data_IF_782198540366
#
_entry.id   IF_782198540366
#
_cell.length_a   1.000
_cell.length_b   1.000
_cell.length_c   1.000
_cell.angle_alpha   90.00
_cell.angle_beta   90.00
_cell.angle_gamma   90.00
#
_symmetry.space_group_name_H-M   'P 1'
#
loop_
_entity.id
_entity.type
_entity.pdbx_description
1 polymer ?
#
# COMPACT_ATOMS: atom_id res chain seq x y z
N UNK A 1 1.44 17.06 -4.86
CA UNK A 1 2.35 16.73 -5.42
C UNK A 1 2.88 17.22 -7.11
N UNK A 2 3.85 17.53 -7.46
CA UNK A 2 3.93 17.18 -9.10
C UNK A 2 3.82 16.56 -9.65
N UNK A 3 3.49 17.36 -11.30
CA UNK A 3 3.03 15.96 -12.20
C UNK A 3 3.90 15.13 -12.44
N UNK A 4 5.27 15.46 -12.25
CA UNK A 4 6.33 14.80 -12.55
C UNK A 4 6.59 14.00 -11.79
N UNK A 5 6.32 14.14 -10.27
CA UNK A 5 6.21 13.04 -9.47
C UNK A 5 5.41 11.56 -9.29
N UNK A 6 3.95 12.30 -10.11
CA UNK A 6 3.08 11.45 -10.34
C UNK A 6 3.63 10.88 -11.43
N UNK A 7 4.32 10.81 -12.46
CA UNK A 7 4.37 10.15 -13.59
C UNK A 7 5.74 9.01 -13.42
N UNK A 8 6.74 9.60 -12.54
CA UNK A 8 7.54 8.74 -12.42
C UNK A 8 7.05 7.37 -10.97
N UNK A 9 6.03 7.98 -10.14
CA UNK A 9 5.25 6.88 -9.69
C UNK A 9 4.75 5.75 -10.35
N UNK A 10 4.26 6.33 -11.76
CA UNK A 10 3.10 5.16 -12.43
C UNK A 10 4.13 4.56 -13.31
N UNK A 11 5.33 5.12 -13.35
CA UNK A 11 6.21 4.38 -14.40
C UNK A 11 7.27 3.34 -13.39
N UNK A 12 7.52 3.88 -12.09
CA UNK A 12 7.89 2.54 -11.70
C UNK A 12 7.05 1.38 -11.18
N UNK A 13 5.73 1.85 -11.37
CA UNK A 13 4.90 0.58 -11.00
C UNK A 13 5.16 -0.32 -12.10
N UNK A 14 4.60 0.49 -13.25
CA UNK A 14 4.62 -0.39 -14.49
C UNK A 14 5.47 -1.55 -15.21
N UNK A 15 7.16 -0.35 -14.05
CA UNK A 15 8.40 -1.10 -14.62
C UNK A 15 8.33 -2.37 -13.66
N UNK A 16 8.03 -2.21 -12.19
CA UNK A 16 7.63 -3.33 -11.36
C UNK A 16 6.87 -4.23 -12.39
N UNK A 17 5.86 -4.01 -12.35
CA UNK A 17 4.47 -4.88 -13.09
C UNK A 17 5.02 -5.85 -14.58
N UNK A 18 5.67 -4.89 -15.30
CA UNK A 18 6.45 -5.34 -16.42
C UNK A 18 8.01 -6.61 -15.86
N UNK A 19 8.25 -6.00 -14.58
CA UNK A 19 9.24 -7.34 -14.26
C UNK A 19 8.56 -8.55 -13.60
N UNK A 20 7.95 -7.90 -12.93
CA UNK A 20 6.41 -9.38 -12.56
C UNK A 20 5.98 -10.25 -13.78
N UNK A 21 5.64 -9.63 -14.83
CA UNK A 21 5.08 -10.62 -15.97
C UNK A 21 6.66 -11.06 -16.92
N UNK A 22 7.79 -10.58 -16.73
CA UNK A 22 8.72 -11.13 -17.55
C UNK A 22 9.29 -12.51 -16.19
N UNK A 23 9.22 -12.41 -14.90
CA UNK A 23 9.52 -14.00 -14.50
C UNK A 23 8.08 -15.08 -14.74
N UNK A 24 6.81 -14.81 -14.87
CA UNK A 24 6.04 -15.28 -15.55
C UNK A 24 6.18 -16.11 -16.46
N UNK A 25 6.99 -15.24 -17.55
CA UNK A 25 7.04 -15.78 -18.72
C UNK A 25 8.05 -16.73 -18.83
N UNK A 26 9.51 -16.97 -17.76
CA UNK A 26 10.36 -17.64 -17.92
C UNK A 26 10.02 -18.58 -17.18
N UNK A 27 8.90 -19.24 -16.11
CA UNK A 27 8.03 -20.26 -15.27
C UNK A 27 8.86 -20.11 -14.31
N UNK A 28 10.12 -19.44 -13.78
CA UNK A 28 10.47 -19.56 -12.55
C UNK A 28 11.08 -18.52 -12.26
N UNK A 29 11.78 -18.00 -10.99
CA UNK A 29 11.79 -16.72 -9.98
C UNK A 29 13.38 -17.26 -9.40
N UNK A 30 14.30 -16.51 -9.23
CA UNK A 30 15.20 -16.63 -8.36
C UNK A 30 15.05 -16.05 -6.95
N UNK A 31 15.18 -16.53 -5.88
CA UNK A 31 15.42 -15.71 -4.81
C UNK A 31 15.53 -14.21 -4.47
N UNK A 32 16.68 -13.81 -5.69
CA UNK A 32 17.17 -12.28 -4.97
C UNK A 32 16.41 -11.58 -6.53
N UNK A 33 15.58 -11.80 -7.26
CA UNK A 33 14.29 -11.41 -8.14
C UNK A 33 13.07 -11.03 -7.08
N UNK A 34 12.47 -12.23 -6.21
CA UNK A 34 11.90 -12.02 -5.10
C UNK A 34 12.29 -10.65 -4.13
N UNK A 35 13.22 -11.03 -3.44
CA UNK A 35 13.97 -9.75 -3.14
C UNK A 35 13.43 -8.67 -3.41
N UNK A 36 14.22 -8.47 -4.36
CA UNK A 36 14.10 -7.26 -5.51
C UNK A 36 12.68 -6.65 -5.17
N UNK A 37 11.63 -7.07 -6.04
CA UNK A 37 9.99 -6.91 -6.12
C UNK A 37 9.57 -6.82 -4.74
N UNK A 38 9.81 -7.66 -3.56
CA UNK A 38 9.38 -7.38 -2.39
C UNK A 38 9.94 -5.90 -1.33
N UNK A 39 10.83 -5.73 -2.01
CA UNK A 39 11.34 -4.27 -1.36
C UNK A 39 11.08 -3.33 -2.00
N UNK A 40 10.69 -3.23 -3.72
CA UNK A 40 10.19 -2.17 -3.86
C UNK A 40 8.76 -2.05 -3.96
N UNK A 41 8.27 -2.85 -3.58
CA UNK A 41 6.27 -3.16 -3.37
C UNK A 41 6.57 -2.27 -2.19
N UNK A 42 7.61 -2.66 -0.85
CA UNK A 42 7.41 -1.71 0.20
C UNK A 42 8.01 -0.52 0.02
N UNK A 43 8.63 -0.20 -0.46
CA UNK A 43 8.98 1.23 -1.21
C UNK A 43 7.53 2.20 -1.87
N UNK A 44 7.27 1.47 -2.92
CA UNK A 44 6.26 1.98 -3.37
C UNK A 44 4.70 2.17 -2.55
N UNK A 45 4.53 1.04 -1.43
CA UNK A 45 3.32 1.36 -0.60
C UNK A 45 4.00 2.55 0.38
N UNK A 46 5.39 2.54 1.05
CA UNK A 46 5.38 3.61 1.71
C UNK A 46 5.46 5.19 1.05
N UNK A 47 5.57 5.05 -0.16
CA UNK A 47 5.74 6.17 -0.94
C UNK A 47 4.51 6.59 -1.11
N UNK A 48 3.16 5.62 -1.17
CA UNK A 48 1.60 5.94 -1.63
C UNK A 48 1.35 6.53 0.28
N UNK A 49 1.93 6.07 1.58
CA UNK A 49 1.49 6.28 2.40
C UNK A 49 1.78 7.53 2.83
N UNK A 50 3.12 8.19 2.71
CA UNK A 50 3.58 9.36 2.75
C UNK A 50 2.94 10.50 2.20
N UNK A 51 2.56 10.21 0.46
CA UNK A 51 1.80 11.46 -0.10
C UNK A 51 0.36 11.00 0.64
N UNK A 52 -0.11 9.87 1.04
CA UNK A 52 -1.34 10.40 1.85
C UNK A 52 -1.68 10.96 2.93
N UNK A 53 -0.60 10.45 3.46
CA UNK A 53 -0.39 11.52 5.04
C UNK A 53 -0.16 13.19 4.83
N UNK A 54 0.40 13.89 3.79
CA UNK A 54 0.26 14.58 3.23
C UNK A 54 -1.02 15.27 2.68
N UNK A 55 -1.57 14.50 1.74
CA UNK A 55 -3.05 14.84 1.48
C UNK A 55 -4.15 15.08 2.74
N UNK A 56 -3.80 14.22 3.54
CA UNK A 56 -4.88 14.64 4.11
C UNK A 56 -4.52 15.27 5.40
N UNK A 57 -3.43 15.83 5.53
CA UNK A 57 -3.43 17.33 6.54
C UNK A 57 -3.83 17.89 5.82
N UNK A 58 -3.50 18.41 4.70
CA UNK A 58 -4.50 19.19 3.82
C UNK A 58 -6.27 19.27 4.25
N UNK A 59 -6.65 17.94 3.64
CA UNK A 59 -8.08 17.97 4.07
C UNK A 59 -8.32 17.54 5.88
N UNK A 60 -7.50 17.77 6.36
CA UNK A 60 -7.87 17.69 7.92
C UNK A 60 -7.98 19.20 8.57
N UNK A 61 -7.00 20.19 7.94
CA UNK A 61 -7.14 21.86 8.25
C UNK A 61 -8.18 22.28 7.46
N UNK A 62 -8.79 21.66 6.49
CA UNK A 62 -9.55 22.28 5.83
C UNK A 62 -11.09 22.21 6.50
N UNK A 63 -10.81 20.63 7.15
CA UNK A 63 -11.84 20.81 7.62
C UNK A 63 -12.41 20.97 9.43
N UNK A 64 -10.89 21.27 9.51
CA UNK A 64 -10.85 22.32 11.07
C UNK A 64 -11.25 23.76 10.83
N UNK A 65 -10.90 24.25 9.90
CA UNK A 65 -11.38 25.71 9.06
C UNK A 65 -12.78 25.71 9.07
N UNK A 66 -13.64 24.47 8.52
CA UNK A 66 -14.98 24.22 8.13
C UNK A 66 -15.88 24.04 9.44
N UNK A 67 -15.25 23.73 10.69
CA UNK A 67 -15.90 23.24 11.94
C UNK A 67 -16.64 22.08 11.57
N UNK A 68 -15.96 21.13 10.75
CA UNK A 68 -16.52 19.77 10.36
C UNK A 68 -15.21 18.79 10.81
N UNK A 69 -14.36 18.76 11.17
CA UNK A 69 -13.01 17.72 12.12
C UNK A 69 -13.63 16.85 12.97
N UNK A 70 -13.75 15.70 12.37
CA UNK A 70 -14.40 14.92 13.98
C UNK A 70 -12.95 13.77 14.13
N UNK A 71 -13.52 13.70 15.04
CA UNK A 71 -12.02 12.45 15.87
C UNK A 71 -11.23 11.53 14.53
N UNK A 72 -12.17 10.82 14.01
CA UNK A 72 -11.80 10.02 12.66
C UNK A 72 -11.01 10.75 11.88
N UNK A 73 -10.58 11.81 11.91
CA UNK A 73 -9.59 12.50 10.93
C UNK A 73 -8.32 12.54 11.60
N UNK A 74 -8.55 12.82 12.62
CA UNK A 74 -6.99 12.73 13.60
C UNK A 74 -7.04 11.20 13.79
N UNK A 75 -7.52 10.36 13.83
CA UNK A 75 -7.10 8.72 13.70
C UNK A 75 -6.35 8.51 12.57
N UNK A 76 -7.39 8.81 11.32
CA UNK A 76 -6.56 8.57 10.50
C UNK A 76 -5.30 9.20 9.92
N UNK A 77 -4.77 10.06 10.72
CA UNK A 77 -3.44 10.53 10.42
C UNK A 77 -2.62 9.77 11.32
N UNK A 78 -3.02 9.20 12.81
CA UNK A 78 -2.40 8.11 13.27
C UNK A 78 -2.02 6.73 12.49
N UNK A 79 -3.16 6.31 12.28
CA UNK A 79 -3.17 5.29 11.45
C UNK A 79 -2.45 4.95 9.95
N UNK A 80 -2.46 6.16 9.56
CA UNK A 80 -1.03 6.37 7.96
C UNK A 80 0.28 6.33 8.33
N UNK A 81 0.23 7.15 9.69
CA UNK A 81 1.66 7.04 10.29
C UNK A 81 1.90 5.57 10.57
N UNK A 82 1.52 5.02 11.71
CA UNK A 82 1.73 3.74 12.23
C UNK A 82 1.98 2.47 10.86
N UNK A 83 0.82 2.45 10.12
CA UNK A 83 0.71 1.27 9.07
C UNK A 83 1.64 1.91 7.96
N UNK A 84 2.25 3.14 7.57
CA UNK A 84 3.46 3.61 6.82
C UNK A 84 5.00 2.62 7.01
N UNK A 85 5.13 2.97 8.88
CA UNK A 85 6.08 2.76 9.27
C UNK A 85 6.30 1.35 9.51
N UNK A 86 5.43 0.82 9.83
CA UNK A 86 4.99 -0.85 9.68
C UNK A 86 5.36 -1.16 8.19
N UNK A 87 4.81 -1.01 7.46
CA UNK A 87 5.35 -1.24 6.06
C UNK A 87 6.90 -0.81 5.54
N UNK A 88 7.28 0.10 5.90
CA UNK A 88 8.52 0.70 5.90
C UNK A 88 9.66 -0.28 6.63
N UNK A 89 9.65 -0.74 7.84
CA UNK A 89 10.46 -1.57 8.71
C UNK A 89 10.19 -2.97 8.67
N UNK A 90 9.61 -3.12 7.64
CA UNK A 90 8.90 -5.28 7.82
C UNK A 90 10.35 -5.59 6.96
N UNK A 91 10.18 -6.93 7.75
CA UNK A 91 11.22 -7.83 6.78
C UNK A 91 11.30 -8.03 5.85
N UNK A 92 12.07 -8.98 5.08
CA UNK A 92 11.55 -9.52 4.07
C UNK A 92 10.01 -10.00 3.75
N UNK A 93 9.23 -10.10 3.61
CA UNK A 93 7.89 -10.84 3.88
C UNK A 93 7.65 -12.38 3.48
N UNK A 94 8.76 -12.87 2.32
CA UNK A 94 8.85 -13.72 2.00
C UNK A 94 9.76 -14.56 2.07
N UNK A 95 10.74 -14.54 3.32
CA UNK A 95 11.85 -14.64 3.59
C UNK A 95 11.73 -16.32 3.55
N UNK A 96 10.76 -16.81 4.49
CA UNK A 96 10.36 -18.28 4.47
C UNK A 96 10.87 -19.19 3.07
N UNK A 97 10.08 -18.63 1.66
CA UNK A 97 10.40 -18.90 0.38
C UNK A 97 11.71 -18.50 -0.01
N UNK A 98 12.46 -17.46 0.53
CA UNK A 98 13.87 -17.29 0.08
C UNK A 98 14.75 -18.02 0.62
N UNK A 99 14.75 -19.01 1.60
CA UNK A 99 15.15 -19.75 2.42
C UNK A 99 15.27 -21.14 2.12
N UNK A 100 14.24 -21.25 1.16
CA UNK A 100 14.42 -22.59 0.39
C UNK A 100 15.36 -22.87 -0.46
N UNK A 101 15.90 -24.37 -0.33
CA UNK A 101 17.18 -24.73 -1.32
C UNK A 101 16.82 -25.12 -2.78
N UNK A 102 17.08 -24.14 -3.87
CA UNK A 102 16.70 -24.12 -5.52
C UNK A 102 15.75 -23.05 -5.82
N UNK A 103 14.85 -23.45 -7.05
CA UNK A 103 14.27 -22.25 -7.46
C UNK A 103 12.72 -22.46 -6.88
N UNK A 104 12.22 -21.20 -6.75
CA UNK A 104 10.85 -21.35 -6.56
C UNK A 104 9.86 -22.04 -7.31
N UNK A 105 9.05 -22.65 -6.93
CA UNK A 105 7.66 -22.98 -8.06
C UNK A 105 7.07 -21.92 -8.70
N UNK A 106 6.60 -22.34 -9.74
CA UNK A 106 5.39 -21.10 -10.39
C UNK A 106 4.45 -20.91 -10.13
N UNK A 107 4.00 -22.31 -8.99
CA UNK A 107 2.44 -22.11 -8.38
C UNK A 107 3.00 -21.46 -7.18
N UNK A 108 3.53 -21.50 -6.18
CA UNK A 108 4.27 -20.75 -5.13
C UNK A 108 4.32 -18.89 -5.83
N UNK A 109 5.26 -18.74 -6.47
CA UNK A 109 5.62 -17.44 -7.19
C UNK A 109 4.07 -17.25 -7.15
N UNK A 110 3.19 -17.71 -7.95
CA UNK A 110 1.88 -16.81 -8.42
C UNK A 110 0.92 -16.81 -7.31
N UNK A 111 1.37 -17.47 -6.06
CA UNK A 111 0.31 -17.51 -4.91
C UNK A 111 0.82 -16.32 -4.45
N UNK A 112 2.24 -16.14 -4.27
CA UNK A 112 2.43 -14.79 -3.82
C UNK A 112 2.62 -13.13 -4.49
N UNK A 113 2.53 -13.56 -5.47
CA UNK A 113 2.59 -11.98 -6.48
C UNK A 113 1.27 -12.09 -6.56
N UNK A 114 -0.01 -13.07 -6.88
CA UNK A 114 -1.56 -12.32 -6.62
C UNK A 114 -1.69 -11.85 -5.45
N UNK A 115 -0.91 -11.96 -4.23
CA UNK A 115 -1.19 -11.34 -3.05
C UNK A 115 -0.70 -9.62 -2.70
N UNK A 116 0.33 -10.04 -3.66
CA UNK A 116 1.06 -8.52 -3.59
C UNK A 116 -0.03 -7.63 -4.37
N UNK A 117 -0.47 -8.48 -5.17
CA UNK A 117 -1.47 -7.63 -6.43
C UNK A 117 -2.96 -6.89 -5.83
N UNK A 118 -3.20 -8.06 -5.48
CA UNK A 118 -4.47 -7.90 -4.43
C UNK A 118 -4.31 -6.88 -2.98
N UNK A 119 -3.14 -6.63 -2.66
CA UNK A 119 -2.42 -5.71 -1.91
C UNK A 119 -2.50 -3.89 -2.23
N UNK A 120 -1.98 -4.48 -3.48
CA UNK A 120 -1.43 -2.89 -4.53
C UNK A 120 -2.91 -2.05 -5.09
N UNK A 121 -3.69 -3.26 -5.22
CA UNK A 121 -5.28 -2.77 -5.86
C UNK A 121 -6.09 -2.11 -4.33
N UNK A 122 -5.43 -2.46 -2.94
CA UNK A 122 -6.07 -1.86 -1.89
C UNK A 122 -5.32 -0.70 -1.84
N UNK A 123 -4.27 -0.18 -1.99
CA UNK A 123 -3.84 0.72 -1.29
C UNK A 123 -4.26 1.62 -2.50
N UNK A 124 -4.79 1.18 -3.87
CA UNK A 124 -5.19 2.04 -4.81
C UNK A 124 -6.55 2.58 -4.84
N UNK A 125 -7.08 2.20 -3.73
CA UNK A 125 -8.30 1.85 -3.15
C UNK A 125 -8.39 3.05 -2.15
N UNK A 126 -7.55 3.39 -1.68
CA UNK A 126 -7.35 4.29 -0.23
C UNK A 126 -6.85 5.04 -0.97
N UNK A 127 -5.95 5.50 -1.74
CA UNK A 127 -5.63 6.96 -2.54
C UNK A 127 -6.89 7.52 -3.56
N UNK A 128 -7.55 6.54 -4.31
CA UNK A 128 -8.81 6.96 -4.53
C UNK A 128 -9.89 7.75 -3.89
N UNK A 129 -10.06 7.03 -2.29
CA UNK A 129 -11.24 7.44 -1.45
C UNK A 129 -10.54 8.50 -0.70
N UNK A 130 -8.86 9.04 -0.77
CA UNK A 130 -8.80 10.00 0.12
C UNK A 130 -8.88 11.33 -1.09
N UNK A 131 -8.16 10.80 -2.45
CA UNK A 131 -8.48 12.18 -3.59
C UNK A 131 -9.80 12.33 -4.13
N UNK A 132 -10.66 10.92 -3.57
CA UNK A 132 -12.44 12.20 -3.54
C UNK A 132 -12.84 12.75 -2.36
N UNK A 133 -12.43 12.81 -1.08
CA UNK A 133 -12.72 13.43 -0.32
C UNK A 133 -11.74 14.69 -0.33
N UNK A 134 -10.67 15.02 -0.83
CA UNK A 134 -9.62 15.93 -1.16
C UNK A 134 -10.29 16.48 -2.06
N UNK A 135 -10.90 16.42 -3.22
CA UNK A 135 -11.72 17.35 -3.98
C UNK A 135 -13.25 17.76 -3.56
N UNK A 136 -13.98 17.10 -2.80
CA UNK A 136 -14.87 17.77 -1.98
C UNK A 136 -14.40 18.57 -1.09
N UNK A 137 -12.97 18.70 -0.59
CA UNK A 137 -13.07 19.42 0.97
C UNK A 137 -12.60 20.73 -0.29
N UNK A 138 -11.64 20.84 -1.66
CA UNK A 138 -11.19 21.73 -2.14
C UNK A 138 -12.53 22.39 -2.68
N UNK A 139 -13.63 21.84 -2.70
CA UNK A 139 -14.91 22.35 -3.51
C UNK A 139 -16.10 22.50 -2.30
N UNK A 140 -15.33 22.50 -0.68
CA UNK A 140 -16.40 23.03 0.31
C UNK A 140 -17.55 22.56 0.59
N UNK A 141 -17.44 21.14 -0.23
CA UNK A 141 -18.33 19.90 0.21
C UNK A 141 -17.95 19.19 1.02
N UNK A 142 -18.75 19.12 2.13
CA UNK A 142 -18.50 18.38 3.51
C UNK A 142 -19.92 17.85 3.82
N UNK A 143 -20.73 17.29 2.98
CA UNK A 143 -22.01 16.61 3.28
C UNK A 143 -21.68 15.07 3.54
N UNK A 144 -20.89 14.47 3.17
CA UNK A 144 -20.43 12.91 3.30
C UNK A 144 -18.93 13.43 4.15
N UNK A 145 -18.53 14.10 4.84
CA UNK A 145 -17.13 14.21 5.00
C UNK A 145 -16.45 12.78 5.92
N UNK A 146 -17.40 12.93 6.89
CA UNK A 146 -16.97 12.19 8.09
C UNK A 146 -17.43 10.92 7.59
N UNK A 147 -18.46 10.56 7.07
CA UNK A 147 -18.54 9.08 6.49
C UNK A 147 -17.55 8.64 5.77
N UNK A 148 -17.22 9.62 4.97
CA UNK A 148 -15.72 9.08 4.11
C UNK A 148 -14.77 8.76 4.64
N UNK A 149 -14.39 9.67 5.85
CA UNK A 149 -13.38 9.45 6.71
C UNK A 149 -13.78 7.93 7.62
N UNK A 150 -14.56 7.75 7.80
CA UNK A 150 -14.30 6.88 8.45
C UNK A 150 -14.19 5.35 7.78
N UNK A 151 -14.76 5.57 6.50
CA UNK A 151 -14.58 4.10 5.39
C UNK A 151 -13.62 4.70 5.24
N UNK A 152 -12.81 5.29 4.85
CA UNK A 152 -11.04 5.73 4.72
C UNK A 152 -9.94 5.12 5.67
N UNK A 153 -10.67 4.87 7.03
CA UNK A 153 -10.12 4.99 8.25
C UNK A 153 -10.22 2.95 8.59
N UNK A 154 -11.73 2.96 8.47
CA UNK A 154 -11.46 1.27 7.67
C UNK A 154 -10.84 0.86 6.54
N UNK A 155 -10.91 1.76 5.76
CA UNK A 155 -9.57 0.60 4.57
C UNK A 155 -8.08 0.39 5.03
N UNK A 156 -7.40 1.83 5.82
CA UNK A 156 -6.91 1.31 5.94
C UNK A 156 -5.46 0.43 6.86
N UNK A 157 -7.01 -0.15 8.28
CA UNK A 157 -7.18 -1.16 9.13
C UNK A 157 -7.43 -2.54 7.79
N UNK A 158 -8.13 -2.44 7.44
CA UNK A 158 -8.33 -3.16 6.26
C UNK A 158 -6.84 -3.76 5.59
N UNK A 159 -6.00 -3.24 4.61
CA UNK A 159 -4.85 -3.38 4.44
C UNK A 159 -3.96 -3.38 5.27
N UNK A 160 -3.75 -2.84 6.70
CA UNK A 160 -2.97 -3.57 7.86
C UNK A 160 -2.85 -4.61 8.07
N UNK A 161 -4.42 -5.40 8.34
CA UNK A 161 -4.85 -6.52 8.52
C UNK A 161 -4.24 -7.68 7.42
N UNK A 162 -4.40 -7.57 5.86
CA UNK A 162 -3.85 -7.74 4.93
C UNK A 162 -2.36 -8.10 5.08
N UNK A 163 -1.54 -6.83 5.50
CA UNK A 163 -0.06 -6.99 5.52
C UNK A 163 0.18 -8.08 6.56
N UNK A 164 -0.38 -7.69 7.58
CA UNK A 164 -0.05 -9.05 8.51
C UNK A 164 -0.41 -10.49 8.49
N UNK A 165 -1.42 -10.57 7.44
CA UNK A 165 -1.69 -12.07 7.12
C UNK A 165 -0.89 -12.31 6.14
N UNK A 166 0.02 -10.93 5.53
CA UNK A 166 1.16 -11.53 4.37
C UNK A 166 2.24 -12.83 5.30
N UNK A 167 2.44 -11.70 6.66
CA UNK A 167 3.86 -12.32 7.21
C UNK A 167 3.26 -13.71 7.90
N UNK A 168 2.19 -13.98 8.13
CA UNK A 168 1.61 -15.28 8.51
C UNK A 168 1.72 -16.27 7.55
N UNK A 169 1.68 -16.31 6.18
CA UNK A 169 1.13 -16.87 5.87
C UNK A 169 2.55 -17.36 4.88
N UNK A 170 3.67 -16.32 5.02
CA UNK A 170 4.40 -16.50 3.78
C UNK A 170 6.04 -16.75 4.71
N UNK A 171 5.67 -16.34 5.69
CA UNK A 171 7.22 -16.17 6.90
C UNK A 171 7.54 -17.50 7.47
N UNK A 172 6.46 -18.83 7.51
CA UNK A 172 6.73 -19.31 8.46
C UNK A 172 8.28 -20.71 7.85
N UNK A 173 8.89 -20.43 8.56
CA UNK A 173 9.92 -21.55 9.53
C UNK A 173 9.08 -22.21 10.11
N UNK A 174 8.89 -23.39 9.50
CA UNK A 174 8.96 -24.72 10.45
C UNK A 174 10.05 -25.66 9.65
N UNK A 175 11.12 -26.10 10.70
CA UNK A 175 12.08 -26.86 10.87
C UNK A 175 12.08 -28.30 9.88
#
# INVERSE_FOLDING_TARGET
MSEKETVEKVKDRQGLFAKIQNIFGLGYATREDLREIDKKLRDLYYADFKSLRHKWEEIYLAALNAGKATDDFKKVIQIIDRVGEKVHRADYGYAGLMDRKGSIRETELARVLNYDKALSDEIQGIVKAVDELYNDAQAGNWVDAAAKAQRIKSLILGFESKWDERERQFRPLEV
#
